data_IF_706157515691
#
_entry.id   IF_706157515691
#
_cell.length_a   1.000
_cell.length_b   1.000
_cell.length_c   1.000
_cell.angle_alpha   90.00
_cell.angle_beta   90.00
_cell.angle_gamma   90.00
#
_symmetry.space_group_name_H-M   'P 1'
#
loop_
_entity.id
_entity.type
_entity.pdbx_description
1 polymer ?
#
# COMPACT_ATOMS: atom_id res chain seq x y z
N UNK A 1 9.49 5.87 -12.98
CA UNK A 1 7.83 6.13 -13.56
C UNK A 1 7.25 4.42 -12.52
N UNK A 2 6.42 4.90 -11.80
CA UNK A 2 5.12 4.04 -11.00
C UNK A 2 4.35 3.32 -11.67
N UNK A 3 4.25 1.94 -12.10
CA UNK A 3 3.48 1.25 -12.26
C UNK A 3 2.37 1.54 -11.49
N UNK A 4 0.76 1.65 -11.96
CA UNK A 4 -0.13 1.50 -11.40
C UNK A 4 -1.04 0.96 -11.95
N UNK A 5 -1.81 0.02 -10.86
CA UNK A 5 -2.51 -0.87 -11.81
C UNK A 5 -4.24 -0.58 -12.12
N UNK A 6 -4.60 -0.45 -13.92
CA UNK A 6 -6.00 0.17 -14.13
C UNK A 6 -6.92 0.05 -12.82
N UNK A 7 -7.49 -0.62 -12.77
CA UNK A 7 -8.34 -0.97 -11.68
C UNK A 7 -8.20 -0.48 -10.37
N UNK A 8 -6.86 -0.16 -10.14
CA UNK A 8 -6.96 0.72 -8.82
C UNK A 8 -7.42 1.87 -8.95
N UNK A 9 -6.56 2.03 -10.25
CA UNK A 9 -6.98 3.34 -10.77
C UNK A 9 -8.94 4.16 -11.06
N UNK A 10 -9.17 3.08 -11.70
CA UNK A 10 -10.61 3.05 -11.72
C UNK A 10 -11.28 2.86 -9.92
N UNK A 11 -10.96 2.60 -8.93
CA UNK A 11 -11.43 2.10 -7.65
C UNK A 11 -11.07 3.54 -6.92
N UNK A 12 -10.21 4.12 -7.15
CA UNK A 12 -9.92 5.50 -6.70
C UNK A 12 -10.65 6.36 -7.37
N UNK A 13 -10.92 6.44 -8.69
CA UNK A 13 -11.98 7.81 -9.02
C UNK A 13 -13.31 7.03 -9.01
N UNK A 14 -13.65 6.49 -8.43
CA UNK A 14 -15.27 5.88 -8.58
C UNK A 14 -15.63 5.54 -6.90
N UNK A 15 -14.18 5.76 -6.57
CA UNK A 15 -14.72 5.34 -4.78
C UNK A 15 -14.93 6.96 -4.24
N UNK A 16 -16.02 6.97 -3.12
CA UNK A 16 -16.45 7.82 -1.89
C UNK A 16 -15.13 8.17 -1.05
N UNK A 17 -15.44 9.10 -0.22
CA UNK A 17 -14.40 8.94 0.71
C UNK A 17 -14.41 8.11 1.33
N UNK A 18 -15.85 7.69 2.18
CA UNK A 18 -15.75 6.70 3.14
C UNK A 18 -15.76 5.13 2.66
N UNK A 19 -15.13 5.24 1.23
CA UNK A 19 -15.04 3.22 1.36
C UNK A 19 -13.50 2.49 1.53
N UNK A 20 -13.38 2.27 1.73
CA UNK A 20 -12.42 1.54 2.13
C UNK A 20 -11.93 0.38 0.74
N UNK A 21 -10.52 0.76 0.51
CA UNK A 21 -10.01 -0.02 -0.82
C UNK A 21 -8.70 -0.89 -0.25
N UNK A 22 -8.55 -1.72 -0.69
CA UNK A 22 -8.06 -2.71 -0.74
C UNK A 22 -6.43 -3.22 -1.34
N UNK A 23 -5.68 -2.67 -1.33
CA UNK A 23 -4.37 -2.59 -2.26
C UNK A 23 -2.80 -3.74 -1.89
N UNK A 24 -2.77 -3.65 -2.75
CA UNK A 24 -1.15 -4.40 -2.41
C UNK A 24 -0.20 -3.57 -2.98
N UNK A 25 0.92 -3.13 -2.42
CA UNK A 25 2.01 -1.86 -2.98
C UNK A 25 3.57 -2.73 -3.14
N UNK A 26 4.04 -2.44 -3.60
CA UNK A 26 5.52 -3.24 -3.97
C UNK A 26 6.63 -2.01 -3.93
N UNK A 27 7.20 -2.17 -3.13
CA UNK A 27 8.16 -1.13 -2.12
C UNK A 27 9.88 -1.15 -3.14
N UNK A 28 10.31 -0.03 -3.53
CA UNK A 28 11.45 -0.34 -3.52
C UNK A 28 12.66 0.10 -3.05
N UNK A 29 13.75 -0.72 -1.95
CA UNK A 29 14.97 -0.59 -1.62
C UNK A 29 15.87 0.04 -2.63
N UNK A 30 16.62 1.25 -2.41
CA UNK A 30 17.75 1.61 -3.25
C UNK A 30 18.86 0.39 -3.20
N UNK A 31 18.98 -0.62 -2.25
CA UNK A 31 20.30 -1.52 -2.32
C UNK A 31 20.02 -3.04 -2.35
N UNK A 32 20.15 -3.65 -3.00
CA UNK A 32 19.84 -5.19 -3.53
C UNK A 32 20.12 -6.01 -2.73
N UNK A 33 21.13 -5.46 -1.53
CA UNK A 33 22.03 -6.40 -1.34
C UNK A 33 22.01 -6.46 0.59
N UNK A 34 20.94 -6.06 1.05
CA UNK A 34 20.18 -6.01 2.40
C UNK A 34 19.08 -7.46 3.20
N UNK A 35 19.86 -7.80 4.37
CA UNK A 35 18.96 -8.57 4.68
C UNK A 35 17.75 -8.69 4.77
N UNK A 36 16.71 -9.15 5.34
CA UNK A 36 15.79 -9.86 5.43
C UNK A 36 14.75 -8.61 6.49
N UNK A 37 15.52 -8.18 7.70
CA UNK A 37 15.39 -7.39 8.40
C UNK A 37 15.23 -5.95 8.47
N UNK A 38 16.29 -5.56 7.41
CA UNK A 38 16.17 -4.46 6.63
C UNK A 38 14.48 -4.21 5.99
N UNK A 39 14.25 -4.91 4.93
CA UNK A 39 13.82 -4.89 4.25
C UNK A 39 11.82 -3.83 5.18
N UNK A 40 11.46 -5.64 6.25
CA UNK A 40 10.37 -4.97 7.50
C UNK A 40 11.00 -3.82 7.80
N UNK A 41 11.55 -3.27 8.31
CA UNK A 41 11.62 -1.92 8.95
C UNK A 41 11.45 -0.70 7.50
N UNK A 42 12.00 -0.81 6.43
CA UNK A 42 11.84 0.16 5.43
C UNK A 42 10.46 0.27 5.51
N UNK A 43 9.47 -0.99 5.26
CA UNK A 43 8.11 -1.21 4.99
C UNK A 43 7.44 -0.44 6.55
N UNK A 44 7.73 -0.21 7.69
CA UNK A 44 7.25 0.14 8.60
C UNK A 44 7.20 1.53 8.61
N UNK A 45 8.79 2.08 7.93
CA UNK A 45 8.95 3.62 8.01
C UNK A 45 7.86 4.25 6.95
N UNK A 46 8.07 3.59 5.84
CA UNK A 46 6.79 4.10 4.57
C UNK A 46 5.37 4.39 5.14
N UNK A 47 5.01 3.36 6.18
CA UNK A 47 3.48 3.45 6.56
C UNK A 47 3.43 4.28 7.74
N UNK A 48 4.65 4.40 8.30
CA UNK A 48 4.73 5.68 9.44
C UNK A 48 4.63 6.57 8.94
N UNK A 49 5.64 6.76 7.83
CA UNK A 49 5.73 8.15 6.97
C UNK A 49 3.94 8.85 6.42
N UNK A 50 3.33 7.83 6.08
CA UNK A 50 2.12 8.10 5.25
C UNK A 50 0.52 8.17 6.52
N UNK A 51 0.95 7.46 7.33
CA UNK A 51 -0.01 7.78 8.80
C UNK A 51 0.05 9.25 9.09
N UNK A 52 1.65 9.89 9.41
CA UNK A 52 1.58 11.18 9.82
C UNK A 52 1.27 12.08 8.81
N UNK A 53 1.37 11.72 7.28
CA UNK A 53 1.29 12.17 6.54
C UNK A 53 -0.40 12.82 6.79
N UNK A 54 -1.03 11.67 6.84
CA UNK A 54 -2.29 11.98 6.54
C UNK A 54 -3.43 11.93 7.85
N UNK A 55 -2.67 12.06 8.81
CA UNK A 55 -2.99 11.42 9.82
C UNK A 55 -4.43 11.11 10.08
N UNK A 56 -4.10 9.50 9.13
CA UNK A 56 -4.98 8.54 9.06
C UNK A 56 -4.43 6.81 9.42
N UNK A 57 -5.04 6.25 9.90
CA UNK A 57 -4.32 4.61 10.20
C UNK A 57 -4.95 3.34 9.19
N UNK A 58 -4.64 2.55 8.38
CA UNK A 58 -4.84 1.60 7.86
C UNK A 58 -5.40 1.05 8.23
N UNK A 59 -7.24 0.43 8.45
CA UNK A 59 -8.05 -0.52 8.86
C UNK A 59 -7.01 -2.27 8.91
N UNK A 60 -6.24 -2.35 7.72
CA UNK A 60 -5.55 -3.45 8.13
C UNK A 60 -4.65 -3.54 7.37
N UNK A 61 -3.04 -3.96 7.70
CA UNK A 61 -1.88 -3.68 7.09
C UNK A 61 -1.14 -4.92 7.27
N UNK A 62 -0.34 -5.65 6.51
CA UNK A 62 0.18 -6.87 6.29
C UNK A 62 1.47 -6.08 5.30
N UNK A 63 2.90 -6.80 5.83
CA UNK A 63 4.18 -6.44 5.41
C UNK A 63 4.05 -7.92 4.72
N UNK A 64 4.41 -8.11 3.24
CA UNK A 64 5.07 -9.06 2.88
C UNK A 64 6.59 -9.15 2.55
N UNK A 65 7.48 -9.58 3.20
CA UNK A 65 8.72 -9.45 3.49
C UNK A 65 9.52 -9.78 1.97
N UNK A 66 9.16 -11.13 1.77
CA UNK A 66 9.52 -11.63 0.46
C UNK A 66 9.68 -11.25 -0.77
N UNK A 67 8.04 -9.98 -0.64
CA UNK A 67 7.83 -9.50 -2.29
C UNK A 67 8.47 -8.46 -2.03
N UNK A 68 8.85 -7.51 -1.01
CA UNK A 68 8.95 -6.35 -1.17
C UNK A 68 7.41 -5.47 -1.03
N UNK A 69 6.72 -6.01 -0.09
CA UNK A 69 5.84 -5.54 -0.65
C UNK A 69 4.45 -5.05 1.11
N UNK A 70 3.25 -4.56 0.86
CA UNK A 70 2.38 -4.13 1.87
C UNK A 70 1.14 -4.51 1.20
N UNK A 71 0.22 -5.08 1.75
CA UNK A 71 -1.31 -5.13 1.77
C UNK A 71 -1.43 -4.77 2.53
N UNK A 72 -2.44 -3.42 2.30
CA UNK A 72 -3.52 -2.66 3.26
C UNK A 72 -4.84 -2.47 2.90
N UNK A 73 -5.42 -2.02 3.42
CA UNK A 73 -7.02 -1.60 3.74
C UNK A 73 -7.19 -0.24 4.28
N UNK A 74 -7.34 0.96 3.41
CA UNK A 74 -7.32 1.82 3.61
C UNK A 74 -8.91 2.78 3.01
N UNK A 75 -8.90 4.16 3.49
CA UNK A 75 -9.77 5.24 2.67
C UNK A 75 -9.06 5.82 1.25
N UNK A 76 -9.53 6.50 0.49
CA UNK A 76 -8.82 6.30 -0.96
C UNK A 76 -8.14 7.84 -0.27
N UNK A 77 -8.22 8.63 0.42
CA UNK A 77 -6.96 9.33 0.82
C UNK A 77 -5.12 9.09 1.33
N UNK A 78 -5.96 8.59 1.68
CA UNK A 78 -4.59 7.04 2.73
C UNK A 78 -4.23 6.71 1.03
N UNK A 79 -4.35 5.76 0.26
CA UNK A 79 -3.99 5.12 -0.92
C UNK A 79 -3.75 6.06 -1.64
N UNK A 80 -3.72 7.66 -2.11
CA UNK A 80 -3.45 8.33 -2.59
C UNK A 80 -1.87 8.61 -2.38
N UNK A 81 -1.80 9.36 -0.67
CA UNK A 81 -0.75 9.60 -0.20
C UNK A 81 -0.03 7.99 -0.24
N UNK A 82 -0.10 6.97 -0.19
CA UNK A 82 0.74 6.11 -0.45
C UNK A 82 0.95 5.91 -1.85
N UNK A 83 0.34 5.75 -2.60
CA UNK A 83 1.01 5.77 -4.20
C UNK A 83 1.95 6.62 -4.95
N UNK A 84 1.32 8.10 -3.97
CA UNK A 84 2.70 9.16 -4.14
C UNK A 84 4.08 8.83 -3.64
N UNK A 85 4.04 8.51 -2.68
CA UNK A 85 5.59 7.67 -2.03
C UNK A 85 6.54 7.42 -3.02
N UNK A 86 7.58 8.17 -2.57
CA UNK A 86 8.76 8.05 -3.49
C UNK A 86 9.38 6.23 -3.76
N UNK A 87 9.04 5.74 -2.57
CA UNK A 87 9.78 4.20 -2.23
C UNK A 87 8.33 2.97 -2.95
N UNK A 88 7.64 3.58 -3.57
CA UNK A 88 6.44 2.92 -3.68
C UNK A 88 6.79 2.74 -5.37
N UNK A 89 6.71 1.16 -6.02
CA UNK A 89 6.89 0.79 -7.56
C UNK A 89 5.88 0.46 -8.29
N UNK A 90 4.87 -0.27 -7.54
CA UNK A 90 3.79 -0.81 -8.29
C UNK A 90 2.92 -0.71 -7.00
N UNK A 91 1.52 0.02 -7.29
CA UNK A 91 0.54 -0.05 -6.68
C UNK A 91 -0.52 -1.33 -7.30
N UNK A 92 -0.77 -1.77 -7.22
CA UNK A 92 -2.37 -3.04 -7.23
C UNK A 92 -3.47 -2.58 -6.42
N UNK A 93 -4.98 -3.26 -6.70
CA UNK A 93 -6.14 -3.37 -6.09
C UNK A 93 -6.22 -4.62 -5.86
N UNK A 94 -6.00 -5.39 -4.91
CA UNK A 94 -6.70 -6.73 -4.51
C UNK A 94 -8.65 -6.50 -4.30
N UNK A 95 -9.22 -6.89 -5.21
CA UNK A 95 -10.92 -7.01 -4.71
C UNK A 95 -10.65 -8.15 -3.79
N UNK A 96 -10.85 -7.92 -2.00
CA UNK A 96 -10.75 -9.00 -1.24
C UNK A 96 -12.11 -9.31 -1.39
N UNK A 97 -13.23 -10.19 -1.51
CA UNK A 97 -14.48 -10.49 -1.34
C UNK A 97 -14.88 -10.71 0.09
N UNK A 98 -15.54 -9.72 0.90
CA UNK A 98 -15.93 -10.18 2.24
C UNK A 98 -16.53 -11.49 2.50
N UNK A 99 -17.37 -12.40 1.33
CA UNK A 99 -17.35 -13.48 1.54
C UNK A 99 -16.28 -14.14 1.45
N UNK A 100 -14.96 -14.28 1.77
CA UNK A 100 -13.83 -15.50 2.12
C UNK A 100 -13.31 -15.12 3.47
N UNK A 101 -13.70 -14.48 4.55
CA UNK A 101 -12.68 -13.88 5.73
C UNK A 101 -13.88 -15.31 6.84
N UNK A 102 -14.41 -16.56 6.33
CA UNK A 102 -14.52 -17.63 7.26
C UNK A 102 -14.07 -18.80 6.97
#
# INVERSE_FOLDING_TARGET
>A
MHYLDPRLSRHLQNAREDILIDAIFILVGHNQDSPKVWEEELAKQVLQEVVDQTNETPSFCRIISRANAIALTAYPKFINAFISHSRVQVASSATVDPFYLF
#
